data_IF_965378028358
#
_entry.id   IF_965378028358
#
_cell.length_a   1.000
_cell.length_b   1.000
_cell.length_c   1.000
_cell.angle_alpha   90.00
_cell.angle_beta   90.00
_cell.angle_gamma   90.00
#
_symmetry.space_group_name_H-M   'P 1'
#
loop_
_entity.id
_entity.type
_entity.pdbx_description
1 polymer ?
#
# COMPACT_ATOMS: atom_id res chain seq x y z
N UNK A 1 -17.95 6.13 1.27
CA UNK A 1 -18.09 5.68 0.11
C UNK A 1 -16.92 5.08 -0.31
N UNK A 2 -16.67 3.57 -0.02
CA UNK A 2 -15.18 2.75 -0.15
C UNK A 2 -14.91 3.24 -1.57
N UNK A 3 -13.85 3.24 -1.87
CA UNK A 3 -12.98 3.26 -3.15
C UNK A 3 -13.04 2.40 -4.21
N UNK A 4 -13.29 2.29 -5.01
CA UNK A 4 -13.34 1.01 -6.18
C UNK A 4 -11.87 0.55 -5.97
N UNK A 5 -11.45 -0.55 -6.07
CA UNK A 5 -10.64 -1.05 -5.86
C UNK A 5 -9.94 -1.25 -7.54
N UNK A 6 -10.25 -0.66 -8.28
CA UNK A 6 -9.80 -0.89 -9.82
C UNK A 6 -9.50 0.29 -9.74
N UNK A 7 -9.94 1.64 -9.38
CA UNK A 7 -9.39 3.13 -8.47
C UNK A 7 -8.11 3.02 -8.11
N UNK A 8 -7.88 2.46 -6.94
CA UNK A 8 -7.29 2.38 -6.21
C UNK A 8 -6.42 1.35 -6.82
N UNK A 9 -5.73 0.58 -7.61
CA UNK A 9 -4.99 -0.45 -8.18
C UNK A 9 -4.49 1.19 -9.69
N UNK A 10 -5.13 1.37 -10.07
CA UNK A 10 -4.85 2.56 -10.93
C UNK A 10 -3.98 3.78 -10.40
N UNK A 11 -4.36 4.24 -9.43
CA UNK A 11 -3.68 4.96 -8.40
C UNK A 11 -2.25 4.94 -7.98
N UNK A 12 -2.08 3.17 -7.63
CA UNK A 12 -0.87 2.91 -7.04
C UNK A 12 -0.12 2.56 -8.64
N UNK A 13 -0.11 2.31 -9.70
CA UNK A 13 -0.08 2.38 -10.86
C UNK A 13 1.10 3.88 -11.15
N UNK A 14 -0.31 4.83 -11.16
CA UNK A 14 0.35 6.19 -11.30
C UNK A 14 1.83 7.00 -10.53
N UNK A 15 1.48 6.32 -8.67
CA UNK A 15 2.48 6.85 -7.75
C UNK A 15 3.68 5.92 -8.24
N UNK A 16 3.86 4.64 -8.69
CA UNK A 16 4.74 3.83 -9.33
C UNK A 16 5.49 4.28 -10.44
N UNK A 17 4.43 4.80 -11.25
CA UNK A 17 5.24 5.49 -12.64
C UNK A 17 6.25 6.40 -12.59
N UNK A 18 5.67 7.58 -11.43
CA UNK A 18 6.51 8.34 -11.05
C UNK A 18 7.36 8.41 -10.35
N UNK A 19 7.95 6.61 -9.99
CA UNK A 19 9.69 6.48 -9.51
C UNK A 19 10.26 5.83 -10.28
N UNK A 20 9.14 4.88 -10.98
CA UNK A 20 10.02 3.69 -12.32
C UNK A 20 9.34 3.60 -13.59
N UNK A 21 8.81 4.64 -14.10
CA UNK A 21 8.24 4.98 -15.27
C UNK A 21 7.65 3.84 -15.85
N UNK A 22 7.89 3.10 -16.71
CA UNK A 22 6.99 1.87 -17.33
C UNK A 22 7.32 0.79 -16.94
N UNK A 23 8.52 0.73 -16.28
CA UNK A 23 8.64 -0.88 -15.56
C UNK A 23 7.69 -0.70 -14.08
N UNK A 24 6.91 0.36 -13.88
CA UNK A 24 5.98 0.12 -12.95
C UNK A 24 4.66 -0.92 -13.17
N UNK A 25 4.64 -0.99 -14.88
CA UNK A 25 3.58 -1.88 -15.52
C UNK A 25 4.06 -3.11 -15.17
N UNK A 26 5.11 -3.52 -15.73
CA UNK A 26 5.61 -4.90 -15.71
C UNK A 26 5.78 -5.30 -14.43
N UNK A 27 5.96 -4.60 -13.09
CA UNK A 27 6.11 -4.81 -11.91
C UNK A 27 4.66 -4.90 -11.39
N UNK A 28 3.53 -4.24 -11.50
CA UNK A 28 2.70 -4.40 -11.12
C UNK A 28 1.81 -5.33 -11.95
N UNK A 29 1.43 -5.73 -13.25
CA UNK A 29 1.16 -7.04 -13.62
C UNK A 29 1.91 -8.31 -12.89
N UNK A 30 3.28 -8.56 -12.75
CA UNK A 30 3.32 -9.54 -12.12
C UNK A 30 2.69 -9.65 -10.65
N UNK A 31 2.93 -8.70 -9.84
CA UNK A 31 2.20 -9.21 -8.61
C UNK A 31 0.69 -8.87 -8.76
N UNK A 32 -0.28 -8.67 -9.40
CA UNK A 32 -1.79 -8.96 -10.26
C UNK A 32 -1.74 -10.60 -10.22
N UNK A 33 -0.66 -11.08 -11.44
CA UNK A 33 -1.02 -12.81 -11.24
C UNK A 33 -0.07 -13.37 -10.21
N UNK A 34 0.60 -12.66 -8.81
CA UNK A 34 1.55 -13.54 -8.18
C UNK A 34 -0.65 -13.66 -6.88
N UNK A 35 -1.13 -12.79 -7.30
CA UNK A 35 -2.99 -13.04 -6.48
C UNK A 35 -3.85 -13.66 -7.44
N UNK A 36 -3.36 -14.58 -8.42
CA UNK A 36 -4.13 -15.03 -9.27
C UNK A 36 -5.21 -14.39 -10.06
N UNK A 37 -5.35 -12.76 -9.80
CA UNK A 37 -5.97 -11.82 -10.57
C UNK A 37 -5.78 -11.86 -12.33
N UNK A 38 -6.81 -11.77 -12.93
CA UNK A 38 -6.22 -11.19 -14.23
C UNK A 38 -6.58 -10.33 -14.58
N UNK A 39 -7.73 -9.11 -13.91
CA UNK A 39 -8.10 -7.72 -14.28
C UNK A 39 -8.01 -7.08 -13.05
N UNK A 40 -7.55 -6.28 -13.37
CA UNK A 40 -7.49 -5.27 -12.05
C UNK A 40 -9.28 -5.15 -12.02
N UNK A 41 -10.08 -4.68 -13.27
CA UNK A 41 -11.61 -4.62 -13.08
C UNK A 41 -11.98 -5.58 -11.75
N UNK A 42 -11.29 -6.87 -11.93
CA UNK A 42 -12.31 -7.50 -10.81
C UNK A 42 -11.80 -7.95 -9.69
N UNK A 43 -10.77 -7.12 -8.87
CA UNK A 43 -10.09 -7.03 -7.99
C UNK A 43 -10.83 -7.09 -6.67
N UNK A 44 -11.29 -8.08 -5.81
CA UNK A 44 -11.60 -7.46 -4.19
C UNK A 44 -10.60 -6.84 -3.86
N UNK A 45 -11.17 -6.18 -2.49
CA UNK A 45 -10.41 -5.20 -1.54
C UNK A 45 -8.69 -6.21 -0.98
N UNK A 46 -9.47 -7.43 -0.58
CA UNK A 46 -8.37 -8.51 -0.32
C UNK A 46 -7.13 -8.46 -1.21
N UNK A 47 -7.49 -9.03 -2.52
CA UNK A 47 -6.66 -9.56 -3.31
C UNK A 47 -5.69 -7.75 -3.40
N UNK A 48 -6.40 -6.53 -3.40
CA UNK A 48 -5.29 -5.22 -3.67
C UNK A 48 -4.27 -5.04 -2.32
N UNK A 49 -5.08 -5.57 -1.09
CA UNK A 49 -4.46 -5.22 0.30
C UNK A 49 -3.20 -6.39 -0.39
N UNK A 50 -3.57 -7.66 -1.10
CA UNK A 50 -2.63 -8.20 -0.56
C UNK A 50 -1.49 -8.13 -2.27
N UNK A 51 -1.37 -7.49 -2.97
CA UNK A 51 -0.64 -6.75 -4.56
C UNK A 51 0.41 -5.88 -3.28
N UNK A 52 -0.11 -5.08 -2.34
CA UNK A 52 0.79 -3.73 -1.23
C UNK A 52 1.29 -4.53 -0.89
N UNK A 53 0.73 -5.64 -0.19
CA UNK A 53 1.81 -6.55 0.60
C UNK A 53 2.85 -6.94 0.13
N UNK A 54 2.50 -7.90 -1.26
CA UNK A 54 3.76 -8.28 -2.33
C UNK A 54 4.44 -7.03 -2.50
N UNK A 55 4.11 -5.93 -2.94
CA UNK A 55 4.60 -4.20 -3.68
C UNK A 55 5.66 -4.46 -2.30
N UNK A 56 5.40 -4.55 -1.14
CA UNK A 56 6.16 -3.76 -0.04
C UNK A 56 7.29 -5.12 0.46
N UNK A 57 6.96 -5.89 0.22
CA UNK A 57 8.01 -6.98 0.48
C UNK A 57 8.74 -7.64 -0.58
N UNK A 58 8.38 -7.54 -1.72
CA UNK A 58 9.70 -7.94 -2.97
C UNK A 58 9.84 -6.83 -4.07
N UNK A 59 9.53 -5.44 -3.79
CA UNK A 59 9.62 -4.58 -4.62
C UNK A 59 10.30 -3.14 -3.99
N UNK A 60 9.48 -2.46 -3.26
CA UNK A 60 9.50 -1.39 -2.49
C UNK A 60 10.86 -1.49 -1.05
N UNK A 61 11.02 -2.81 -0.46
CA UNK A 61 12.01 -3.36 0.53
C UNK A 61 13.32 -3.12 -0.06
N UNK A 62 13.42 -3.44 -1.98
CA UNK A 62 14.61 -3.91 -2.31
C UNK A 62 15.06 -2.42 -2.95
N UNK A 63 13.84 -1.17 -2.86
CA UNK A 63 14.26 0.04 -3.71
C UNK A 63 14.24 1.06 -2.62
N UNK A 64 13.69 1.02 -1.55
CA UNK A 64 13.43 2.33 -0.78
C UNK A 64 14.11 1.67 0.65
N UNK A 65 14.03 0.34 0.82
CA UNK A 65 14.75 -0.33 1.99
C UNK A 65 13.62 -0.39 2.81
N UNK A 66 13.61 -1.52 3.88
CA UNK A 66 12.42 -1.99 4.75
C UNK A 66 11.17 -1.02 5.53
N UNK A 67 12.30 0.49 6.19
CA UNK A 67 11.22 1.74 6.38
C UNK A 67 10.57 1.93 5.45
N UNK A 68 10.84 2.25 3.91
CA UNK A 68 10.68 3.62 3.34
C UNK A 68 9.64 2.69 2.63
N UNK A 69 9.87 0.93 2.40
CA UNK A 69 8.60 -0.35 1.94
C UNK A 69 7.30 0.30 2.66
N UNK A 70 7.45 -0.36 4.17
CA UNK A 70 6.74 -0.50 5.50
C UNK A 70 5.55 1.38 5.42
N UNK A 71 5.91 2.59 5.03
CA UNK A 71 5.63 3.70 4.77
C UNK A 71 5.05 3.46 3.84
N UNK A 72 5.06 3.48 2.28
CA UNK A 72 4.68 3.39 1.46
C UNK A 72 3.73 2.57 1.30
N UNK A 73 3.37 1.25 1.84
CA UNK A 73 2.77 0.12 1.84
C UNK A 73 1.50 0.60 2.20
N UNK A 74 1.87 1.50 3.96
CA UNK A 74 0.60 1.86 4.53
C UNK A 74 -0.42 2.91 3.78
N UNK A 75 0.53 3.86 3.72
CA UNK A 75 0.16 5.03 2.27
C UNK A 75 -0.66 4.34 1.55
N UNK A 76 -0.48 3.07 0.70
CA UNK A 76 -1.70 2.91 -0.06
C UNK A 76 -2.29 1.98 0.33
N UNK A 77 -2.50 1.32 1.36
CA UNK A 77 -3.41 0.56 2.09
C UNK A 77 -4.98 1.67 2.80
N UNK A 78 -4.05 3.29 3.38
CA UNK A 78 -5.01 3.95 3.60
C UNK A 78 -5.70 4.74 2.03
N UNK A 79 -5.42 4.60 0.62
CA UNK A 79 -6.17 4.76 -0.14
C UNK A 79 -7.32 3.62 -0.53
N UNK A 80 -7.25 2.31 0.52
CA UNK A 80 -8.15 1.42 0.85
C UNK A 80 -9.44 1.36 1.90
N UNK A 81 -8.87 2.45 2.37
CA UNK A 81 -10.11 2.96 3.85
C UNK A 81 -10.77 4.00 3.45
N UNK A 82 -11.85 3.81 4.03
CA UNK A 82 -12.54 4.81 4.46
C UNK A 82 -12.25 5.93 5.03
N UNK A 83 -12.27 7.28 4.91
CA UNK A 83 -11.36 8.33 5.53
C UNK A 83 -11.90 8.66 7.18
N UNK A 84 -10.95 7.34 7.93
CA UNK A 84 -10.74 7.67 9.34
C UNK A 84 -10.53 6.54 10.04
N UNK A 85 -9.17 6.80 9.89
CA UNK A 85 -8.42 6.17 11.22
C UNK A 85 -6.96 6.95 11.29
N UNK A 86 -7.47 7.95 12.44
CA UNK A 86 -5.81 8.69 13.55
C UNK A 86 -4.64 8.36 12.85
N UNK A 87 -3.61 9.20 12.55
CA UNK A 87 -2.56 9.58 12.94
C UNK A 87 -3.00 10.58 14.44
N UNK A 88 -3.04 9.19 15.66
CA UNK A 88 -2.70 10.31 16.60
C UNK A 88 -0.96 9.97 16.69
N UNK A 89 -0.07 11.09 17.07
CA UNK A 89 1.18 11.35 17.55
C UNK A 89 1.35 10.62 18.85
N UNK A 90 2.21 9.54 18.88
CA UNK A 90 2.79 9.49 20.39
C UNK A 90 2.55 10.57 21.52
N UNK A 91 1.71 10.58 23.00
CA UNK A 91 2.70 10.94 23.81
C UNK A 91 2.36 10.03 24.80
N UNK A 92 3.67 9.65 24.98
CA UNK A 92 3.89 8.53 26.32
C UNK A 92 4.53 10.07 27.16
N UNK A 93 2.72 9.44 27.93
CA UNK A 93 3.26 10.80 29.11
C UNK A 93 3.44 9.19 30.15
N UNK A 94 4.86 9.44 30.44
CA UNK A 94 5.28 8.89 31.87
C UNK A 94 4.23 9.44 33.09
N UNK A 95 4.15 7.67 33.88
CA UNK A 95 3.47 8.47 35.44
C UNK A 95 4.67 8.40 36.29
N UNK A 96 5.08 9.16 37.03
CA UNK A 96 5.41 9.41 38.52
C UNK A 96 4.40 9.14 39.34
N UNK A 97 4.85 8.15 39.80
CA UNK A 97 4.13 7.28 41.30
C UNK A 97 4.62 8.65 42.01
N UNK A 98 3.65 8.61 43.49
CA UNK A 98 4.02 8.68 44.55
C UNK A 98 4.87 9.93 45.12
N UNK A 99 4.47 10.96 45.81
CA UNK A 99 5.33 10.78 47.70
C UNK A 99 3.83 11.98 48.21
#
# INVERSE_FOLDING_TARGET
MSPDPAEVYGRILADMKAVWGEMAVAMLRKRLRDVEASDPAQLTRDDLVRIVHLLREKTLSAVLGPEGADLKARLWLTWLGDGGGASTPVVAAASPTSL
#
